data_IF_858200088265
#
_entry.id   IF_858200088265
#
_cell.length_a   1.000
_cell.length_b   1.000
_cell.length_c   1.000
_cell.angle_alpha   90.00
_cell.angle_beta   90.00
_cell.angle_gamma   90.00
#
_symmetry.space_group_name_H-M   'P 1'
#
loop_
_entity.id
_entity.type
_entity.pdbx_description
1 polymer ?
#
# COMPACT_ATOMS: atom_id res chain seq x y z
N UNK A 1 44.83 21.50 58.62
CA UNK A 1 43.37 20.84 59.37
C UNK A 1 42.33 21.93 59.49
N UNK A 2 41.78 21.78 58.00
CA UNK A 2 39.90 22.70 58.35
C UNK A 2 39.41 21.51 57.52
N UNK A 3 38.00 21.01 57.81
CA UNK A 3 37.62 20.39 57.44
C UNK A 3 36.26 20.91 56.91
N UNK A 4 36.12 20.95 55.65
CA UNK A 4 35.05 21.69 54.18
C UNK A 4 34.10 20.53 53.75
N UNK A 5 33.38 20.11 54.88
CA UNK A 5 32.21 19.48 54.53
C UNK A 5 31.31 19.63 53.18
N UNK A 6 31.34 18.93 52.38
CA UNK A 6 30.44 19.05 51.32
C UNK A 6 29.48 18.21 51.28
N UNK A 7 28.64 19.54 51.20
CA UNK A 7 27.00 19.77 50.93
C UNK A 7 26.21 19.48 49.82
N UNK A 8 25.48 18.31 49.88
CA UNK A 8 24.76 18.12 48.54
C UNK A 8 23.58 19.11 48.40
N UNK A 9 23.29 19.61 47.27
CA UNK A 9 22.10 20.86 46.85
C UNK A 9 20.88 20.02 46.64
N UNK A 10 19.52 20.30 47.58
CA UNK A 10 18.55 19.89 47.70
C UNK A 10 17.56 19.84 46.45
N UNK A 11 17.45 18.99 46.21
CA UNK A 11 15.98 18.59 45.41
C UNK A 11 15.20 19.67 44.83
N UNK A 12 15.43 19.87 43.69
CA UNK A 12 14.07 21.36 42.83
C UNK A 12 12.60 20.30 42.92
N UNK A 13 11.97 20.68 43.75
CA UNK A 13 10.38 21.17 43.89
C UNK A 13 9.74 21.00 42.63
N UNK A 14 9.49 20.20 42.02
CA UNK A 14 9.03 20.78 40.63
C UNK A 14 7.33 20.66 41.01
N UNK A 15 6.71 21.86 40.94
CA UNK A 15 5.38 22.68 40.95
C UNK A 15 4.40 21.30 40.51
N UNK A 16 3.24 21.52 40.55
CA UNK A 16 2.76 19.95 39.76
C UNK A 16 1.91 21.57 38.71
N UNK A 17 1.83 20.85 36.85
CA UNK A 17 1.17 21.88 36.42
C UNK A 17 -0.07 21.63 36.18
N UNK A 18 -0.91 22.86 36.86
CA UNK A 18 -2.27 22.38 36.84
C UNK A 18 -2.72 22.29 35.62
N UNK A 19 -3.56 21.04 35.11
CA UNK A 19 -4.06 20.01 33.93
C UNK A 19 -5.44 21.47 33.63
N UNK A 20 -5.64 22.05 32.33
CA UNK A 20 -6.14 23.03 31.87
C UNK A 20 -7.64 21.84 31.48
N UNK A 21 -8.80 22.24 32.26
CA UNK A 21 -9.68 21.75 32.25
C UNK A 21 -10.34 22.10 30.56
N UNK A 22 -10.38 21.12 29.54
CA UNK A 22 -10.68 21.48 28.47
C UNK A 22 -12.63 21.49 28.77
N UNK A 23 -13.16 22.66 28.83
CA UNK A 23 -14.43 22.55 28.87
C UNK A 23 -14.85 22.76 27.47
N UNK A 24 -15.83 21.60 27.22
CA UNK A 24 -16.12 21.22 25.67
C UNK A 24 -17.29 22.13 26.01
N UNK A 25 -17.27 22.99 24.45
CA UNK A 25 -18.84 23.96 24.59
C UNK A 25 -19.81 22.80 24.67
N UNK A 26 -21.00 23.67 24.84
CA UNK A 26 -22.53 22.94 24.59
C UNK A 26 -22.76 22.77 23.63
N UNK A 27 -23.01 21.40 23.48
CA UNK A 27 -23.45 20.83 22.27
C UNK A 27 -25.14 21.74 22.22
N UNK A 28 -25.44 22.56 21.62
CA UNK A 28 -26.49 23.37 21.25
C UNK A 28 -27.21 22.42 19.62
N UNK A 29 -27.67 20.65 20.17
CA UNK A 29 -28.17 20.53 19.41
C UNK A 29 -29.36 21.10 18.17
N UNK A 30 -28.50 21.49 17.09
CA UNK A 30 -29.31 22.38 16.04
C UNK A 30 -31.27 21.14 15.45
N UNK A 31 -31.89 21.67 15.90
CA UNK A 31 -33.31 20.75 15.64
C UNK A 31 -33.22 20.83 13.86
N UNK A 32 -32.66 21.44 12.81
CA UNK A 32 -32.00 21.28 12.01
C UNK A 32 -31.42 19.94 11.40
N UNK A 33 -30.37 19.65 11.92
CA UNK A 33 -29.99 18.14 11.96
C UNK A 33 -30.70 16.82 12.32
N UNK A 34 -31.77 17.19 13.22
CA UNK A 34 -32.54 15.81 13.33
C UNK A 34 -33.52 16.11 12.43
N UNK A 35 -34.13 17.15 11.90
CA UNK A 35 -35.20 16.86 11.01
C UNK A 35 -34.42 16.31 9.54
N UNK A 36 -33.07 16.66 9.18
CA UNK A 36 -32.03 16.21 8.16
C UNK A 36 -32.31 14.36 8.17
N UNK A 37 -31.87 13.94 9.54
CA UNK A 37 -31.76 12.61 10.33
C UNK A 37 -32.75 11.47 9.47
N UNK A 38 -33.69 12.16 9.87
CA UNK A 38 -35.38 11.61 9.87
C UNK A 38 -36.09 11.46 8.67
N UNK A 39 -35.91 12.87 7.72
CA UNK A 39 -36.09 12.44 6.36
C UNK A 39 -35.59 11.77 5.89
N UNK A 40 -34.27 11.45 5.95
CA UNK A 40 -32.76 10.61 5.46
C UNK A 40 -33.79 8.87 6.12
N UNK A 41 -34.07 8.56 6.69
CA UNK A 41 -34.89 7.43 7.92
C UNK A 41 -35.62 7.14 7.09
N UNK A 42 -36.68 8.11 6.75
CA UNK A 42 -38.61 7.76 6.17
C UNK A 42 -38.20 7.96 4.67
N UNK A 43 -37.53 8.25 3.79
CA UNK A 43 -36.94 8.71 2.79
C UNK A 43 -37.75 7.34 2.03
N UNK A 44 -39.16 7.35 1.08
CA UNK A 44 -40.02 6.47 0.32
C UNK A 44 -38.79 6.49 -0.84
N UNK A 45 -38.40 5.11 -1.28
CA UNK A 45 -38.55 4.29 -2.46
C UNK A 45 -37.97 5.44 -3.26
N UNK A 46 -36.81 4.72 -4.20
CA UNK A 46 -36.02 5.81 -5.38
C UNK A 46 -35.23 4.37 -5.25
N UNK A 47 -35.92 3.18 -5.92
CA UNK A 47 -34.87 2.24 -5.75
C UNK A 47 -35.03 1.45 -6.79
N UNK A 48 -34.48 2.39 -8.26
CA UNK A 48 -34.45 2.16 -9.65
C UNK A 48 -33.00 2.88 -10.35
N UNK A 49 -32.79 3.76 -9.33
CA UNK A 49 -31.55 4.95 -10.17
C UNK A 49 -30.33 4.58 -9.24
N UNK A 50 -30.35 4.11 -7.77
CA UNK A 50 -29.15 3.38 -6.97
C UNK A 50 -28.40 2.10 -7.91
N UNK A 51 -28.95 1.35 -8.32
CA UNK A 51 -28.75 -0.57 -8.61
C UNK A 51 -27.71 0.10 -9.65
N UNK A 52 -28.08 1.20 -10.54
CA UNK A 52 -27.49 1.12 -11.74
C UNK A 52 -25.76 2.05 -11.54
N UNK A 53 -25.98 2.23 -10.45
CA UNK A 53 -24.77 3.54 -10.58
C UNK A 53 -23.82 2.87 -9.71
N UNK A 54 -24.57 2.01 -8.62
CA UNK A 54 -23.68 0.92 -7.84
C UNK A 54 -22.87 -0.10 -8.94
N UNK A 55 -23.79 -0.47 -9.86
CA UNK A 55 -23.07 -1.57 -10.81
C UNK A 55 -22.46 -0.65 -11.27
N UNK A 56 -22.42 0.17 -12.19
CA UNK A 56 -21.36 1.03 -12.51
C UNK A 56 -20.28 1.28 -12.25
N UNK A 57 -20.26 1.56 -10.66
CA UNK A 57 -19.25 1.85 -9.86
C UNK A 57 -18.18 0.65 -9.16
N UNK A 58 -18.83 -0.44 -9.51
CA UNK A 58 -18.16 -1.44 -9.71
C UNK A 58 -17.70 -2.28 -10.75
N UNK A 59 -18.46 -2.05 -11.71
CA UNK A 59 -17.94 -2.57 -12.84
C UNK A 59 -16.49 -1.81 -12.93
N UNK A 60 -16.57 -0.53 -12.84
CA UNK A 60 -15.49 0.41 -13.28
C UNK A 60 -14.14 0.46 -11.91
N UNK A 61 -14.51 -0.55 -11.28
CA UNK A 61 -13.26 -1.10 -10.24
C UNK A 61 -13.53 -2.68 -10.55
N UNK A 62 -13.94 -2.90 -11.90
CA UNK A 62 -13.61 -4.40 -12.54
C UNK A 62 -12.65 -4.26 -14.10
N UNK A 63 -12.59 -2.95 -14.19
CA UNK A 63 -12.30 -3.07 -15.96
C UNK A 63 -10.91 -3.43 -15.42
N UNK A 64 -9.95 -4.68 -16.64
CA UNK A 64 -8.82 -4.78 -16.04
C UNK A 64 -7.53 -3.55 -15.74
N UNK A 65 -6.98 -2.66 -15.29
CA UNK A 65 -6.48 -1.76 -15.27
C UNK A 65 -4.78 -2.10 -16.44
N UNK A 66 -4.94 -1.52 -17.08
CA UNK A 66 -3.87 -1.00 -17.95
C UNK A 66 -2.33 -1.24 -16.94
N UNK A 67 -1.47 -1.83 -17.35
CA UNK A 67 -0.21 -1.59 -16.59
C UNK A 67 0.21 -0.09 -17.35
N UNK A 68 0.78 0.61 -15.71
CA UNK A 68 1.03 2.26 -15.84
C UNK A 68 2.64 2.15 -16.74
N UNK A 69 2.50 3.43 -17.46
CA UNK A 69 4.16 3.35 -18.17
C UNK A 69 5.11 3.84 -16.67
N UNK A 70 6.49 3.52 -17.68
CA UNK A 70 7.37 3.80 -16.19
C UNK A 70 7.56 5.11 -15.98
N UNK A 71 7.27 6.15 -16.53
CA UNK A 71 7.17 7.54 -16.11
C UNK A 71 5.67 7.94 -14.83
N UNK A 72 4.84 7.20 -15.24
CA UNK A 72 3.69 7.00 -14.58
C UNK A 72 3.90 6.33 -12.86
N UNK A 73 4.09 5.61 -13.23
CA UNK A 73 4.64 4.34 -11.82
C UNK A 73 5.69 5.10 -11.16
N UNK A 74 7.11 5.97 -11.80
CA UNK A 74 7.40 6.70 -11.49
C UNK A 74 7.22 7.81 -10.08
N UNK A 75 6.43 8.36 -10.88
CA UNK A 75 5.87 9.78 -10.52
C UNK A 75 4.79 9.55 -8.92
N UNK A 76 3.97 8.45 -9.37
CA UNK A 76 3.08 7.33 -8.29
C UNK A 76 4.03 7.35 -7.03
N UNK A 77 5.27 6.42 -7.54
CA UNK A 77 6.01 6.27 -6.49
C UNK A 77 6.64 7.66 -4.97
N UNK A 78 7.16 8.48 -6.17
CA UNK A 78 7.64 9.63 -5.48
C UNK A 78 6.72 10.53 -4.56
N UNK A 79 5.32 10.10 -5.26
CA UNK A 79 4.54 10.70 -4.10
C UNK A 79 3.84 10.08 -3.13
N UNK A 80 4.13 8.83 -3.47
CA UNK A 80 3.93 7.63 -1.94
C UNK A 80 5.02 7.72 -1.29
N UNK A 81 6.07 7.77 -1.81
CA UNK A 81 7.03 7.91 -0.79
C UNK A 81 7.73 9.01 0.12
N UNK A 82 7.09 10.32 -0.14
CA UNK A 82 7.16 11.41 -0.30
C UNK A 82 5.68 11.48 0.85
N UNK A 83 4.94 10.91 0.75
CA UNK A 83 3.40 10.39 1.66
C UNK A 83 3.73 9.48 2.88
N UNK A 84 4.67 8.44 2.71
CA UNK A 84 5.63 7.83 3.66
C UNK A 84 6.20 8.46 5.07
N UNK A 85 6.77 9.26 4.30
CA UNK A 85 7.84 10.27 5.11
C UNK A 85 7.37 11.44 5.66
N UNK A 86 5.98 11.55 5.31
CA UNK A 86 5.36 12.52 6.17
C UNK A 86 4.47 11.82 7.02
N UNK A 87 3.79 11.16 6.58
CA UNK A 87 2.66 10.55 7.57
C UNK A 87 2.97 9.15 8.67
N UNK A 88 4.45 8.81 7.94
CA UNK A 88 4.63 7.35 8.47
C UNK A 88 3.51 6.11 8.04
N UNK A 89 2.81 6.35 7.09
CA UNK A 89 2.05 5.24 6.82
C UNK A 89 2.88 3.94 6.31
N UNK A 90 2.00 2.97 6.50
CA UNK A 90 3.27 1.96 5.82
C UNK A 90 2.92 1.89 3.93
N UNK A 91 4.30 1.47 3.74
CA UNK A 91 4.13 1.66 2.13
C UNK A 91 4.94 0.47 1.57
N UNK A 92 4.79 -0.67 0.11
CA UNK A 92 5.50 -1.56 0.13
C UNK A 92 5.59 -1.54 -1.49
N UNK A 93 6.93 -2.18 -2.10
CA UNK A 93 6.73 -2.28 -3.27
C UNK A 93 6.97 -3.92 -3.63
N UNK A 94 6.66 -4.02 -4.47
CA UNK A 94 6.87 -5.75 -4.54
C UNK A 94 7.51 -5.84 -5.93
N UNK A 95 8.82 -6.54 -5.87
CA UNK A 95 9.33 -6.60 -6.74
C UNK A 95 9.19 -8.20 -7.76
N UNK A 96 8.88 -8.58 -8.86
CA UNK A 96 8.46 -9.42 -9.06
C UNK A 96 9.33 -10.15 -10.63
N UNK A 97 10.02 -11.41 -10.45
CA UNK A 97 10.71 -11.74 -11.63
C UNK A 97 10.40 -13.31 -11.96
N UNK A 98 10.23 -13.06 -13.46
CA UNK A 98 10.02 -14.36 -14.08
C UNK A 98 12.05 -15.44 -14.13
N UNK A 99 11.55 -16.33 -14.44
CA UNK A 99 12.47 -16.95 -14.63
C UNK A 99 13.01 -17.28 -15.90
N UNK A 100 14.16 -17.62 -15.89
CA UNK A 100 14.41 -17.89 -17.14
C UNK A 100 13.66 -18.93 -18.47
N UNK A 101 13.30 -18.05 -19.66
CA UNK A 101 12.30 -18.36 -20.70
C UNK A 101 13.46 -19.07 -21.76
N UNK A 102 13.15 -20.02 -22.46
CA UNK A 102 14.03 -20.22 -23.71
C UNK A 102 14.04 -19.26 -25.11
N UNK A 103 13.06 -18.42 -25.08
CA UNK A 103 13.01 -17.75 -26.06
C UNK A 103 12.92 -15.74 -25.69
N UNK A 104 12.81 -14.79 -26.59
CA UNK A 104 12.15 -13.54 -26.06
C UNK A 104 10.80 -13.72 -26.45
N UNK A 105 10.07 -14.41 -27.22
CA UNK A 105 8.71 -14.82 -27.69
C UNK A 105 7.79 -15.29 -26.25
N UNK A 106 8.71 -16.85 -25.80
CA UNK A 106 7.75 -17.27 -24.21
C UNK A 106 8.05 -16.06 -23.56
N UNK A 107 9.16 -15.48 -23.45
CA UNK A 107 9.40 -14.43 -22.52
C UNK A 107 8.46 -13.26 -22.23
N UNK A 108 7.63 -13.10 -23.54
CA UNK A 108 6.82 -12.09 -23.48
C UNK A 108 5.35 -12.83 -23.33
N UNK A 109 5.03 -14.15 -23.60
CA UNK A 109 3.60 -14.85 -23.44
C UNK A 109 3.57 -14.40 -22.07
N UNK A 110 4.41 -15.45 -21.54
CA UNK A 110 4.79 -15.40 -20.36
C UNK A 110 4.38 -14.15 -19.29
N UNK A 111 5.27 -13.10 -19.51
CA UNK A 111 5.35 -11.71 -19.44
C UNK A 111 4.05 -11.24 -19.52
N UNK A 112 3.20 -11.16 -20.10
CA UNK A 112 1.74 -10.91 -20.41
C UNK A 112 0.31 -11.83 -19.65
N UNK A 113 0.55 -12.86 -19.36
CA UNK A 113 -0.05 -13.59 -18.67
C UNK A 113 0.34 -13.07 -17.13
N UNK A 114 1.22 -12.67 -16.59
CA UNK A 114 1.89 -12.44 -15.28
C UNK A 114 1.16 -10.77 -15.09
N UNK A 115 0.98 -9.99 -16.21
CA UNK A 115 0.76 -8.91 -16.05
C UNK A 115 -1.25 -9.23 -15.91
N UNK A 116 -1.15 -9.97 -16.94
CA UNK A 116 -2.82 -10.53 -16.00
C UNK A 116 -3.44 -10.55 -15.23
N UNK A 117 -2.76 -11.39 -14.34
CA UNK A 117 -2.98 -12.13 -13.05
C UNK A 117 -2.41 -10.81 -12.25
N UNK A 118 -1.53 -10.16 -12.05
CA UNK A 118 -1.23 -8.76 -11.66
C UNK A 118 -2.57 -8.02 -11.17
N UNK A 119 -3.03 -7.75 -12.89
CA UNK A 119 -4.44 -6.77 -12.83
C UNK A 119 -5.78 -7.24 -12.56
N UNK A 120 -5.63 -8.70 -11.74
CA UNK A 120 -7.24 -9.02 -11.44
C UNK A 120 -6.84 -8.83 -9.73
N UNK A 121 -5.22 -9.04 -9.29
CA UNK A 121 -5.11 -9.03 -7.54
C UNK A 121 -5.13 -7.77 -7.28
N UNK A 122 -4.72 -6.57 -8.02
CA UNK A 122 -4.01 -5.29 -7.82
C UNK A 122 -5.26 -4.55 -7.43
N UNK A 123 -5.34 -4.28 -6.11
CA UNK A 123 -5.92 -3.09 -5.73
C UNK A 123 -6.40 -1.39 -6.62
N UNK A 124 -7.09 -0.91 -6.25
CA UNK A 124 -7.55 0.56 -7.13
C UNK A 124 -6.47 1.39 -6.35
N UNK A 125 -5.92 1.59 -5.50
CA UNK A 125 -4.38 2.36 -4.86
C UNK A 125 -3.58 1.90 -5.33
N UNK A 126 -2.98 0.18 -5.92
CA UNK A 126 -1.97 -0.51 -6.35
C UNK A 126 -1.14 0.44 -7.46
N UNK A 127 -0.15 0.29 -7.74
CA UNK A 127 0.08 0.67 -9.25
C UNK A 127 1.36 -0.38 -9.29
N UNK A 128 0.98 -0.50 -10.74
CA UNK A 128 1.58 -1.67 -11.64
C UNK A 128 2.70 -1.63 -12.61
N UNK A 129 4.13 -1.67 -13.03
CA UNK A 129 4.67 -1.68 -14.32
C UNK A 129 5.85 -2.52 -14.67
N UNK A 130 5.40 -3.19 -15.81
CA UNK A 130 6.48 -4.26 -16.50
C UNK A 130 7.93 -3.15 -16.72
N UNK A 131 9.28 -3.84 -15.67
CA UNK A 131 10.16 -2.80 -15.94
C UNK A 131 11.57 -3.64 -16.86
N UNK A 132 11.14 -4.76 -17.69
CA UNK A 132 11.90 -4.90 -18.24
C UNK A 132 10.84 -6.77 -18.97
N UNK A 133 12.11 -7.04 -19.51
CA UNK A 133 11.42 -8.71 -20.67
C UNK A 133 10.34 -9.20 -19.28
N UNK A 134 10.91 -9.43 -18.45
CA UNK A 134 10.47 -10.45 -17.26
C UNK A 134 10.58 -9.90 -15.58
N UNK A 135 10.37 -8.45 -15.57
CA UNK A 135 10.47 -7.55 -14.60
C UNK A 135 9.30 -6.64 -13.98
N UNK A 136 8.60 -7.26 -12.96
CA UNK A 136 7.59 -6.33 -12.83
C UNK A 136 7.69 -5.35 -11.31
N UNK A 137 7.02 -4.44 -11.26
CA UNK A 137 6.74 -3.59 -9.89
C UNK A 137 5.29 -3.59 -9.54
N UNK A 138 5.16 -3.75 -8.49
CA UNK A 138 3.75 -3.22 -8.04
C UNK A 138 3.75 -2.56 -6.56
N UNK A 139 3.59 -0.98 -7.03
CA UNK A 139 3.51 -0.31 -5.56
C UNK A 139 1.99 -0.15 -4.68
N UNK A 140 2.43 -0.77 -3.47
CA UNK A 140 1.48 -1.29 -2.79
C UNK A 140 1.09 -0.02 -1.49
N UNK A 141 0.50 0.97 -1.79
CA UNK A 141 -0.12 2.01 -0.54
C UNK A 141 -0.42 1.22 0.55
N UNK A 142 -0.22 1.94 1.78
CA UNK A 142 -1.02 1.21 3.16
C UNK A 142 -0.56 -0.28 2.92
N UNK A 143 0.07 -0.51 2.65
CA UNK A 143 0.48 -2.18 2.76
C UNK A 143 1.76 -2.69 3.43
N UNK A 144 1.89 -2.81 4.91
CA UNK A 144 2.72 -3.59 5.25
C UNK A 144 3.63 -4.85 4.78
N UNK A 145 4.69 -5.00 5.03
CA UNK A 145 5.91 -5.92 4.88
C UNK A 145 4.95 -7.40 4.27
N UNK A 146 3.94 -7.82 5.70
CA UNK A 146 3.31 -9.03 5.94
C UNK A 146 2.21 -8.93 4.85
N UNK A 147 1.50 -7.88 4.58
CA UNK A 147 0.33 -7.82 3.44
C UNK A 147 1.29 -8.01 2.19
N UNK A 148 2.21 -7.55 1.86
CA UNK A 148 3.29 -7.43 0.53
C UNK A 148 3.95 -8.82 0.50
N UNK A 149 4.10 -9.52 1.30
CA UNK A 149 4.53 -10.97 0.75
C UNK A 149 3.45 -11.89 1.03
N UNK A 150 2.57 -11.54 1.53
CA UNK A 150 0.98 -12.51 1.35
C UNK A 150 0.54 -12.18 -0.41
N UNK A 151 0.75 -10.91 -0.74
CA UNK A 151 0.25 -10.97 -1.95
C UNK A 151 1.26 -11.28 -3.28
N UNK A 152 2.50 -11.27 -2.84
CA UNK A 152 3.77 -12.08 -3.52
C UNK A 152 3.31 -13.70 -3.76
N UNK A 153 3.42 -14.01 -2.61
CA UNK A 153 3.31 -15.53 -2.82
C UNK A 153 1.60 -15.98 -3.16
N UNK A 154 0.62 -15.30 -3.37
CA UNK A 154 -0.75 -15.53 -3.84
C UNK A 154 -0.36 -15.35 -5.78
N UNK A 155 0.60 -14.33 -6.10
CA UNK A 155 0.65 -14.11 -7.76
C UNK A 155 1.56 -15.37 -7.83
N UNK A 156 2.44 -15.72 -7.21
CA UNK A 156 3.58 -16.78 -7.56
C UNK A 156 2.59 -18.01 -7.49
N UNK A 157 1.23 -18.78 -6.61
CA UNK A 157 0.56 -19.60 -6.42
C UNK A 157 -0.17 -19.64 -8.11
N UNK A 158 -1.02 -18.45 -8.07
CA UNK A 158 -1.42 -18.09 -9.63
C UNK A 158 -0.52 -18.33 -10.68
N UNK A 159 0.68 -17.67 -10.88
CA UNK A 159 1.44 -18.01 -11.73
C UNK A 159 1.58 -19.22 -12.16
N UNK A 160 2.19 -20.01 -11.29
CA UNK A 160 2.46 -21.69 -10.96
C UNK A 160 1.14 -22.78 -12.05
N UNK A 161 -0.18 -22.08 -11.18
CA UNK A 161 -1.46 -22.81 -11.56
C UNK A 161 -1.83 -22.52 -13.06
N UNK A 162 -1.78 -21.34 -13.06
CA UNK A 162 -2.37 -20.71 -14.65
C UNK A 162 -1.55 -21.23 -16.02
N UNK A 163 -0.40 -21.87 -15.77
CA UNK A 163 -0.07 -22.86 -17.16
C UNK A 163 -0.31 -23.88 -17.36
N UNK A 164 -0.13 -24.56 -18.43
CA UNK A 164 -0.41 -25.96 -18.76
C UNK A 164 0.48 -26.67 -17.92
N UNK A 165 0.43 -27.35 -17.46
CA UNK A 165 1.85 -28.80 -16.95
C UNK A 165 2.47 -29.19 -17.28
N UNK A 166 3.94 -28.21 -17.91
CA UNK A 166 4.94 -28.39 -18.99
C UNK A 166 6.06 -28.56 -17.36
N UNK A 167 6.84 -28.88 -18.32
CA UNK A 167 8.42 -29.37 -17.12
C UNK A 167 9.43 -28.18 -17.51
N UNK A 168 8.57 -26.80 -18.40
CA UNK A 168 9.57 -26.27 -19.01
C UNK A 168 9.18 -24.87 -18.27
N UNK A 169 7.98 -24.70 -17.76
CA UNK A 169 7.12 -23.10 -17.34
C UNK A 169 8.44 -22.40 -16.16
N UNK A 170 8.84 -21.33 -16.38
CA UNK A 170 9.58 -20.53 -15.27
C UNK A 170 8.50 -20.05 -14.06
N UNK A 171 9.76 -20.25 -13.03
CA UNK A 171 9.33 -20.11 -11.65
C UNK A 171 9.06 -18.64 -11.40
N UNK A 172 8.16 -18.05 -11.09
CA UNK A 172 7.89 -16.61 -10.49
C UNK A 172 8.77 -16.25 -8.82
N UNK A 173 9.65 -15.42 -9.05
CA UNK A 173 10.04 -15.34 -7.67
C UNK A 173 9.80 -13.84 -7.44
N UNK A 174 9.59 -13.45 -6.17
CA UNK A 174 9.26 -12.50 -5.62
C UNK A 174 10.56 -11.69 -4.36
N UNK A 175 10.34 -10.07 -4.10
CA UNK A 175 11.13 -9.63 -2.83
C UNK A 175 10.23 -8.45 -2.66
N UNK A 176 10.67 -7.90 -1.50
CA UNK A 176 9.62 -6.91 -0.81
C UNK A 176 10.96 -5.72 -0.49
N UNK A 177 10.35 -4.54 -1.05
CA UNK A 177 10.79 -3.29 -0.51
C UNK A 177 9.78 -2.90 0.25
N UNK A 178 10.24 -2.60 1.70
CA UNK A 178 9.10 -2.00 2.62
C UNK A 178 9.64 -1.12 3.17
N UNK A 179 9.88 0.13 3.95
CA UNK A 179 10.92 1.04 5.02
C UNK A 179 10.62 0.33 5.93
N UNK A 180 12.26 0.10 6.57
CA UNK A 180 12.14 0.23 8.03
C UNK A 180 12.22 1.05 8.57
N UNK A 181 11.71 1.18 9.87
CA UNK A 181 11.58 2.24 11.43
C UNK A 181 12.58 3.25 10.97
N UNK A 182 12.28 4.17 10.51
CA UNK A 182 13.55 5.74 9.79
C UNK A 182 13.61 5.32 8.53
N UNK A 183 13.59 4.42 7.52
CA UNK A 183 14.45 4.51 6.43
C UNK A 183 13.26 5.11 5.49
N UNK A 184 13.41 4.80 4.46
CA UNK A 184 12.88 5.55 3.09
C UNK A 184 12.34 4.43 2.12
N UNK A 185 11.14 4.47 1.49
CA UNK A 185 10.88 3.69 0.63
C UNK A 185 11.59 3.53 -0.69
N UNK A 186 13.01 4.49 -0.88
CA UNK A 186 13.63 4.89 -1.96
C UNK A 186 15.00 3.70 -1.80
N UNK A 187 15.19 3.67 -0.30
CA UNK A 187 16.31 2.94 0.28
C UNK A 187 16.02 1.48 0.39
N UNK A 188 14.68 1.29 1.09
CA UNK A 188 14.33 0.04 0.50
C UNK A 188 13.85 -0.62 -0.48
N UNK A 189 13.67 -0.05 -1.66
CA UNK A 189 13.11 -0.37 -2.87
C UNK A 189 14.91 -0.95 -3.46
N UNK A 190 16.15 -0.04 -3.40
CA UNK A 190 17.49 -0.05 -3.69
C UNK A 190 18.01 -1.53 -2.96
N UNK A 191 18.30 -1.41 -1.71
CA UNK A 191 17.92 -2.73 -1.65
C UNK A 191 17.37 -4.22 -1.90
N UNK A 192 16.01 -4.13 -2.02
CA UNK A 192 15.67 -5.23 -2.67
C UNK A 192 15.96 -5.56 -4.00
N UNK A 193 16.11 -4.02 -4.75
CA UNK A 193 17.19 -4.21 -6.43
C UNK A 193 18.52 -5.45 -6.30
N UNK A 194 19.16 -5.09 -5.51
CA UNK A 194 20.49 -5.41 -5.05
C UNK A 194 20.40 -6.97 -4.67
N UNK A 195 19.48 -7.49 -4.62
CA UNK A 195 18.95 -8.66 -3.76
C UNK A 195 18.55 -9.49 -4.84
N UNK A 196 17.48 -8.97 -5.17
CA UNK A 196 16.64 -9.63 -6.64
C UNK A 196 18.17 -9.87 -8.19
N UNK A 197 19.09 -8.80 -7.85
CA UNK A 197 19.84 -9.20 -8.99
C UNK A 197 21.16 -10.38 -8.94
N UNK A 198 21.15 -10.78 -7.86
CA UNK A 198 22.36 -11.55 -6.98
C UNK A 198 21.49 -13.14 -7.72
#
# INVERSE_FOLDING_TARGET
MTDSADHPPAPLERKPRRARRFVLPDNQHDERTDARIEAFLHGTSRSAASSGAESARSDLARAPRELDTRADWTAAFRHEAARHLRYGRPASVLLLEIGRTPDLRSADAVAHELADLIRADARASDRAVRTGPRSFRLLMPETSVGGARHVGARLETAFRMAGEPSNHRPGLRFDVASPKRGGTLEEALSEAERRVAR
#
